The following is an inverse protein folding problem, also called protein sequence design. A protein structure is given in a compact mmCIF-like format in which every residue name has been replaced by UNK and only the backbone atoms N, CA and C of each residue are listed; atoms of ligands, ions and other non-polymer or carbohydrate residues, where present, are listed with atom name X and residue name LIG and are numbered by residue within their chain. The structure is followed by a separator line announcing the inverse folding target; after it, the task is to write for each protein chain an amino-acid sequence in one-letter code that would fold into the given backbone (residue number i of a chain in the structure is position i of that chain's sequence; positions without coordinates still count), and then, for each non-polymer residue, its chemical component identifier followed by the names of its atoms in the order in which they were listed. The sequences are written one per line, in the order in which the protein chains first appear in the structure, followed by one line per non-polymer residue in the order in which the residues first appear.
data_IF_911046187846
#
_entry.id   IF_911046187846
#
_cell.length_a   1.000
_cell.length_b   1.000
_cell.length_c   1.000
_cell.angle_alpha   90.00
_cell.angle_beta   90.00
_cell.angle_gamma   90.00
#
_symmetry.space_group_name_H-M   'P 1'
#
loop_
_entity.id
_entity.type
_entity.pdbx_description
1 polymer ?
#
# COMPACT_ATOMS: atom_id res chain seq x y z
N UNK A 1 41.86 15.60 17.12
CA UNK A 1 41.33 13.94 16.36
C UNK A 1 41.02 14.06 15.03
N UNK A 2 42.17 13.46 14.26
CA UNK A 2 41.77 12.73 12.84
C UNK A 2 40.90 12.29 12.55
N UNK A 3 39.95 12.40 11.51
CA UNK A 3 38.95 11.65 10.79
C UNK A 3 39.91 9.91 10.27
N UNK A 4 39.28 9.13 11.03
CA UNK A 4 39.95 7.92 10.49
C UNK A 4 38.94 8.01 8.99
N UNK A 5 39.53 6.59 8.01
CA UNK A 5 39.13 6.13 6.84
C UNK A 5 37.49 6.00 6.87
N UNK A 6 37.15 5.45 7.72
CA UNK A 6 35.57 4.99 7.77
C UNK A 6 34.75 6.40 8.07
N UNK A 7 35.25 7.11 8.91
CA UNK A 7 34.54 8.36 9.29
C UNK A 7 34.54 9.17 7.49
N UNK A 8 35.23 9.24 6.52
CA UNK A 8 35.36 9.72 5.39
C UNK A 8 34.17 8.76 4.40
N UNK A 9 34.32 7.28 4.41
CA UNK A 9 33.28 6.61 4.02
C UNK A 9 31.85 6.87 4.08
N UNK A 10 31.54 6.99 5.66
CA UNK A 10 30.47 7.35 5.82
C UNK A 10 29.76 8.88 5.38
N UNK A 11 30.98 10.13 5.34
CA UNK A 11 30.47 11.35 4.76
C UNK A 11 29.94 11.09 3.31
N UNK A 12 31.10 10.11 2.54
CA UNK A 12 30.84 10.13 0.96
C UNK A 12 29.88 9.30 0.78
N UNK A 13 28.96 8.10 1.39
CA UNK A 13 27.81 8.25 1.16
C UNK A 13 26.70 8.24 1.24
N UNK A 14 26.92 9.43 2.72
CA UNK A 14 25.95 10.47 2.69
C UNK A 14 26.02 11.54 1.54
N UNK A 15 27.06 11.96 0.55
CA UNK A 15 26.75 12.80 -0.18
C UNK A 15 26.30 12.16 -1.03
N UNK A 16 26.58 10.91 -1.38
CA UNK A 16 25.92 10.20 -2.62
C UNK A 16 24.39 9.82 -2.63
N UNK A 17 23.79 10.22 -1.13
CA UNK A 17 22.61 9.83 -1.07
C UNK A 17 21.93 10.96 -1.64
N UNK A 18 22.11 12.06 -0.75
CA UNK A 18 21.79 13.79 -0.79
C UNK A 18 22.14 13.83 -2.30
N UNK A 19 23.01 13.36 -3.29
CA UNK A 19 23.03 13.91 -4.72
C UNK A 19 21.98 13.26 -5.40
N UNK A 20 21.96 11.81 -4.96
CA UNK A 20 20.46 10.87 -5.97
C UNK A 20 19.17 11.85 -5.89
N UNK A 21 19.27 12.05 -3.96
CA UNK A 21 17.51 13.22 -3.92
C UNK A 21 17.59 14.35 -4.51
N UNK A 22 18.56 15.03 -4.63
CA UNK A 22 18.39 16.33 -5.21
C UNK A 22 18.29 16.09 -7.02
N UNK A 23 18.72 14.23 -7.38
CA UNK A 23 18.72 14.56 -9.20
C UNK A 23 17.05 14.41 -9.07
N UNK A 24 16.45 13.68 -8.03
CA UNK A 24 15.36 13.03 -8.62
C UNK A 24 14.12 13.77 -7.90
N UNK A 25 14.67 14.98 -7.08
CA UNK A 25 13.83 16.28 -7.00
C UNK A 25 13.86 16.92 -8.33
N UNK A 26 14.94 16.99 -9.15
CA UNK A 26 15.59 17.92 -10.27
C UNK A 26 14.33 17.37 -11.33
N UNK A 27 14.44 16.06 -11.36
CA UNK A 27 13.81 15.52 -12.59
C UNK A 27 12.01 15.82 -12.34
N UNK A 28 11.38 15.47 -11.24
CA UNK A 28 10.33 15.65 -10.96
C UNK A 28 10.13 17.17 -11.39
N UNK A 29 10.74 18.28 -11.00
CA UNK A 29 10.54 19.78 -11.04
C UNK A 29 10.67 19.57 -12.75
N UNK A 30 11.21 18.84 -13.30
CA UNK A 30 11.37 18.94 -15.07
C UNK A 30 9.75 18.58 -15.56
N UNK A 31 10.00 17.19 -14.92
CA UNK A 31 8.46 16.42 -15.56
C UNK A 31 7.27 17.72 -15.21
N UNK A 32 7.02 18.22 -14.54
CA UNK A 32 6.26 19.29 -13.91
C UNK A 32 5.83 20.97 -15.06
N UNK A 33 7.52 20.72 -15.61
CA UNK A 33 8.01 22.34 -15.66
C UNK A 33 7.55 21.47 -17.58
N UNK A 34 7.76 20.53 -18.11
CA UNK A 34 7.80 19.95 -19.33
C UNK A 34 5.97 20.17 -19.37
N UNK A 35 5.07 18.87 -18.56
CA UNK A 35 3.53 19.03 -18.83
C UNK A 35 2.63 20.22 -19.06
N UNK A 36 2.61 20.58 -20.21
CA UNK A 36 1.27 20.91 -20.39
C UNK A 36 0.69 20.37 -21.38
N UNK A 37 -0.40 19.31 -20.71
CA UNK A 37 -0.85 19.65 -19.66
C UNK A 37 -0.32 18.68 -18.75
N UNK A 38 -0.47 18.78 -17.32
CA UNK A 38 0.12 18.00 -16.25
C UNK A 38 0.60 16.62 -16.15
N UNK A 39 1.24 16.28 -15.73
CA UNK A 39 1.67 14.60 -15.71
C UNK A 39 0.42 13.80 -15.37
N UNK A 40 0.64 12.89 -15.69
CA UNK A 40 -0.55 11.75 -15.39
C UNK A 40 -0.43 11.44 -13.94
N UNK A 41 -1.51 11.07 -13.03
CA UNK A 41 -1.16 11.10 -11.85
C UNK A 41 -0.75 9.78 -11.20
N UNK A 42 -0.45 8.71 -12.48
CA UNK A 42 -0.07 7.45 -11.60
C UNK A 42 1.57 7.78 -12.06
N UNK A 43 2.18 8.59 -12.74
CA UNK A 43 3.94 9.14 -12.87
C UNK A 43 3.94 10.08 -11.35
N UNK A 44 3.12 10.86 -11.13
CA UNK A 44 3.44 11.57 -9.83
C UNK A 44 3.40 10.55 -8.35
N UNK A 45 2.70 9.93 -8.53
CA UNK A 45 2.51 8.74 -7.35
C UNK A 45 3.71 7.64 -7.47
N UNK A 46 3.75 7.74 -8.11
CA UNK A 46 5.12 6.48 -8.25
C UNK A 46 6.79 7.42 -8.34
N UNK A 47 6.56 9.09 -8.80
CA UNK A 47 7.80 9.46 -8.14
C UNK A 47 7.80 10.32 -7.04
N UNK A 48 6.69 10.20 -6.50
CA UNK A 48 6.30 10.90 -4.89
C UNK A 48 7.02 9.54 -4.36
N UNK A 49 6.26 8.22 -4.12
CA UNK A 49 6.63 7.30 -3.66
C UNK A 49 8.03 6.75 -3.79
N UNK A 50 8.98 6.64 -5.14
CA UNK A 50 10.67 7.00 -5.28
C UNK A 50 11.28 7.89 -4.18
N UNK A 51 10.65 8.92 -4.32
CA UNK A 51 10.88 9.93 -3.10
C UNK A 51 11.40 10.34 -1.93
N UNK A 52 9.94 9.42 -1.49
CA UNK A 52 9.84 9.19 0.35
C UNK A 52 10.41 8.00 0.21
N UNK A 53 10.99 6.84 -0.39
CA UNK A 53 12.17 5.84 -0.17
C UNK A 53 13.34 6.42 -0.32
N UNK A 54 13.52 7.39 -0.82
CA UNK A 54 15.34 8.09 -0.86
C UNK A 54 15.44 9.32 0.16
N UNK A 55 14.34 9.86 0.92
CA UNK A 55 14.36 10.57 2.08
C UNK A 55 14.55 9.73 3.19
N UNK A 56 13.89 8.43 3.09
CA UNK A 56 13.75 7.19 4.65
C UNK A 56 15.39 7.03 4.49
N UNK A 57 15.80 6.00 3.05
CA UNK A 57 17.20 6.13 2.84
C UNK A 57 18.20 6.76 3.50
N UNK A 58 17.97 8.61 3.51
CA UNK A 58 18.86 9.36 3.72
C UNK A 58 18.81 9.20 5.40
N UNK A 59 17.59 9.66 6.07
CA UNK A 59 16.88 9.77 7.52
C UNK A 59 17.80 8.55 8.20
N UNK A 60 18.05 7.21 7.46
CA UNK A 60 18.25 6.03 8.24
C UNK A 60 19.81 6.20 8.41
N UNK A 61 20.09 6.23 7.31
CA UNK A 61 21.95 6.44 6.96
C UNK A 61 22.05 7.79 7.76
N UNK A 62 21.39 8.90 8.32
CA UNK A 62 22.16 9.98 9.04
C UNK A 62 21.66 9.41 10.62
N UNK A 63 20.56 9.07 11.32
CA UNK A 63 20.46 8.06 11.97
C UNK A 63 21.32 7.20 12.60
N UNK A 64 21.54 6.58 11.66
CA UNK A 64 22.93 5.34 11.86
C UNK A 64 24.29 6.16 12.61
N UNK A 65 24.71 7.07 11.97
CA UNK A 65 25.91 7.83 11.63
C UNK A 65 25.87 8.95 12.38
N UNK A 66 24.83 9.39 13.68
CA UNK A 66 24.15 10.60 14.53
C UNK A 66 25.66 10.99 15.39
N UNK A 67 25.81 10.21 15.85
CA UNK A 67 27.38 9.90 16.75
C UNK A 67 28.43 10.80 16.10
N UNK A 68 28.88 10.38 15.06
CA UNK A 68 29.81 10.58 13.93
C UNK A 68 29.79 11.76 13.47
N UNK A 69 28.71 12.66 13.13
CA UNK A 69 28.14 13.79 12.53
C UNK A 69 27.98 14.40 13.60
N UNK A 70 27.73 14.61 14.56
CA UNK A 70 27.35 15.37 15.68
C UNK A 70 28.69 15.41 16.34
N UNK A 71 30.07 15.08 16.26
CA UNK A 71 31.24 15.62 16.53
C UNK A 71 31.60 16.18 15.59
N UNK A 72 31.62 16.04 14.43
CA UNK A 72 32.37 16.82 13.28
C UNK A 72 31.80 18.15 13.23
N UNK A 73 32.68 19.21 13.04
CA UNK A 73 32.48 20.67 12.90
C UNK A 73 33.33 20.71 11.69
N UNK A 74 32.13 21.27 10.57
CA UNK A 74 32.66 22.03 9.32
C UNK A 74 33.01 23.82 9.47
N UNK A 75 33.83 23.61 8.70
CA UNK A 75 34.65 25.01 8.81
C UNK A 75 34.99 25.15 7.13
N UNK A 76 35.36 26.42 6.81
CA UNK A 76 36.20 26.98 5.36
C UNK A 76 37.36 26.53 5.24
N UNK A 77 38.11 25.82 4.10
CA UNK A 77 38.97 25.33 3.79
C UNK A 77 40.23 27.01 3.92
N UNK A 78 41.18 26.99 4.15
CA UNK A 78 41.97 28.59 3.75
C UNK A 78 42.37 28.80 2.60
N UNK A 79 42.10 27.89 0.93
CA UNK A 79 41.78 28.14 0.38
C UNK A 79 40.17 28.72 0.05
N UNK A 80 39.41 28.85 0.66
CA UNK A 80 38.13 29.38 0.32
C UNK A 80 38.20 30.86 0.40
N UNK A 81 37.86 32.20 -0.56
CA UNK A 81 37.66 33.41 -0.22
C UNK A 81 36.66 33.78 0.19
N UNK A 82 37.12 33.89 1.80
CA UNK A 82 35.79 34.17 2.65
C UNK A 82 35.66 35.75 2.76
N UNK A 83 36.45 36.58 2.27
CA UNK A 83 36.13 38.26 2.42
C UNK A 83 35.98 38.62 1.07
N UNK A 84 35.71 37.89 -0.03
CA UNK A 84 34.56 38.09 -1.23
C UNK A 84 33.37 37.56 -1.39
N UNK A 85 33.40 36.55 -0.83
CA UNK A 85 32.17 35.56 -0.64
C UNK A 85 31.50 34.84 0.80
N UNK A 86 31.61 35.80 2.04
CA UNK A 86 31.02 35.47 3.44
C UNK A 86 29.59 35.29 3.00
N UNK A 87 28.98 35.79 1.86
CA UNK A 87 27.39 35.63 2.26
C UNK A 87 27.18 34.16 1.75
N UNK A 88 28.04 33.74 0.68
CA UNK A 88 27.15 32.29 0.28
C UNK A 88 28.24 31.33 1.15
N UNK A 89 29.29 31.63 1.87
CA UNK A 89 29.65 30.87 3.31
C UNK A 89 28.33 30.89 4.28
N UNK A 90 28.20 31.79 4.71
CA UNK A 90 27.09 32.02 5.36
C UNK A 90 25.43 31.11 4.91
N UNK A 91 25.36 31.06 4.06
CA UNK A 91 23.97 30.40 3.33
C UNK A 91 24.36 29.20 3.15
N UNK A 92 25.78 28.47 3.13
CA UNK A 92 26.08 26.81 3.02
C UNK A 92 26.35 26.54 4.47
N UNK A 93 26.58 27.24 5.32
CA UNK A 93 27.11 27.08 6.75
C UNK A 93 26.15 27.14 7.62
N UNK A 94 24.95 27.32 7.21
CA UNK A 94 23.59 28.03 8.04
C UNK A 94 23.06 26.87 8.61
N UNK A 95 22.88 26.37 9.74
CA UNK A 95 22.04 25.53 11.04
C UNK A 95 20.35 25.70 11.07
N UNK A 96 20.61 27.24 10.60
CA UNK A 96 18.72 27.58 11.37
C UNK A 96 18.30 27.14 10.02
N UNK A 97 17.00 26.05 10.47
CA UNK A 97 15.88 25.87 9.80
C UNK A 97 15.19 27.32 8.98
N UNK A 98 14.06 26.59 7.88
CA UNK A 98 13.40 27.90 7.60
C UNK A 98 12.48 28.41 8.23
N UNK A 99 11.76 29.24 7.98
CA UNK A 99 10.55 30.13 8.83
C UNK A 99 9.37 29.36 9.21
N UNK A 100 9.26 29.28 8.26
CA UNK A 100 7.93 27.62 8.15
C UNK A 100 7.93 26.32 8.43
N UNK A 101 9.75 25.98 8.21
CA UNK A 101 9.47 24.82 9.49
C UNK A 101 9.36 25.15 10.74
N UNK A 102 10.20 26.14 11.14
CA UNK A 102 10.76 26.65 12.13
C UNK A 102 8.88 26.84 13.10
N UNK A 103 7.96 27.10 12.34
CA UNK A 103 6.79 27.40 12.92
C UNK A 103 5.52 26.20 13.10
N UNK A 104 6.25 24.79 11.97
CA UNK A 104 5.73 23.91 12.16
C UNK A 104 6.15 22.97 13.31
N UNK A 105 7.60 22.83 13.85
CA UNK A 105 8.01 22.52 14.65
C UNK A 105 8.08 23.14 16.26
N UNK A 106 7.54 24.30 16.05
CA UNK A 106 6.92 25.11 17.17
C UNK A 106 5.66 24.74 17.56
N UNK A 107 5.14 24.41 16.37
CA UNK A 107 2.82 24.03 16.94
C UNK A 107 3.55 22.63 17.09
N UNK A 108 4.43 22.05 16.72
CA UNK A 108 4.60 20.31 17.37
C UNK A 108 4.92 20.26 18.38
N UNK A 109 5.71 21.33 18.92
CA UNK A 109 6.07 21.21 20.24
C UNK A 109 4.87 21.77 21.24
N UNK A 110 4.53 22.75 20.67
CA UNK A 110 2.71 23.03 21.85
C UNK A 110 1.74 21.70 21.50
N UNK A 111 1.86 21.30 20.35
CA UNK A 111 0.96 20.12 20.63
C UNK A 111 1.35 18.72 21.24
N UNK A 112 2.81 18.62 21.39
CA UNK A 112 3.43 17.89 22.41
C UNK A 112 3.23 17.89 23.99
N UNK A 113 2.85 19.55 24.24
CA UNK A 113 3.24 19.73 25.89
C UNK A 113 1.85 19.71 26.20
N UNK A 114 0.89 20.18 25.01
CA UNK A 114 -0.85 20.24 25.11
C UNK A 114 -1.64 18.40 25.83
N UNK A 115 -0.26 17.66 24.84
CA UNK A 115 -1.22 16.18 24.86
C UNK A 115 -0.15 15.43 25.43
N UNK A 116 1.15 16.23 26.55
CA UNK A 116 1.33 15.53 27.77
C UNK A 116 1.05 16.07 28.99
N UNK A 117 -0.24 17.26 28.93
CA UNK A 117 -1.04 17.55 29.97
C UNK A 117 -2.36 17.20 29.69
N UNK A 118 -2.55 16.40 28.51
CA UNK A 118 -3.53 15.52 28.02
C UNK A 118 -3.33 14.05 28.04
N UNK A 119 -2.18 13.51 28.71
CA UNK A 119 -1.90 12.13 28.88
C UNK A 119 -2.72 11.05 29.87
N UNK A 120 -4.11 12.02 30.14
CA UNK A 120 -5.35 11.25 30.31
C UNK A 120 -6.06 11.78 29.24
N UNK A 121 -6.01 11.25 28.13
CA UNK A 121 -6.94 9.60 27.97
C UNK A 121 -6.71 8.85 27.14
N UNK A 122 -5.61 8.72 26.40
CA UNK A 122 -5.49 7.66 25.29
C UNK A 122 -6.50 6.84 25.21
N UNK A 123 -6.89 5.65 26.42
CA UNK A 123 -7.49 4.61 26.66
C UNK A 123 -9.10 5.28 26.46
N UNK A 124 -9.34 6.34 26.95
CA UNK A 124 -10.83 6.80 26.56
C UNK A 124 -10.83 6.99 25.08
N UNK A 125 -9.75 7.50 24.15
CA UNK A 125 -10.28 7.31 22.86
C UNK A 125 -9.60 6.36 22.03
N UNK A 126 -9.64 5.20 22.86
CA UNK A 126 -9.64 3.57 22.46
C UNK A 126 -10.67 3.17 22.57
N UNK A 127 -11.44 3.34 23.62
CA UNK A 127 -12.74 3.20 24.76
C UNK A 127 -13.68 3.67 23.58
N UNK A 128 -13.77 4.91 23.36
CA UNK A 128 -14.77 5.96 22.55
C UNK A 128 -14.56 5.31 20.76
N UNK A 129 -13.70 5.05 20.27
CA UNK A 129 -13.27 4.54 19.35
C UNK A 129 -14.01 2.88 19.50
N UNK A 130 -13.65 2.22 20.37
CA UNK A 130 -14.43 0.57 20.49
C UNK A 130 -15.70 0.83 20.60
N UNK A 131 -16.67 1.85 21.26
CA UNK A 131 -17.86 1.91 21.26
C UNK A 131 -18.81 2.74 20.31
N UNK A 132 -17.91 3.10 19.75
CA UNK A 132 -18.04 3.92 18.45
C UNK A 132 -18.33 2.73 16.95
N UNK A 133 -17.28 1.68 17.28
CA UNK A 133 -17.41 0.88 15.77
C UNK A 133 -17.89 -0.37 16.52
N UNK A 134 -18.11 -0.82 17.89
CA UNK A 134 -18.72 -1.95 18.36
C UNK A 134 -20.32 -2.25 18.18
N UNK A 135 -20.81 -1.28 17.66
CA UNK A 135 -22.28 -1.25 17.28
C UNK A 135 -22.31 -1.49 15.86
N UNK A 136 -21.72 -1.34 14.82
CA UNK A 136 -21.47 -1.29 13.74
C UNK A 136 -20.72 -3.09 13.34
N UNK A 137 -19.66 -3.25 13.92
CA UNK A 137 -19.25 -4.44 13.68
C UNK A 137 -20.32 -5.00 13.93
N UNK A 138 -21.28 -5.26 15.33
CA UNK A 138 -21.88 -6.16 15.51
C UNK A 138 -23.27 -6.41 14.34
N UNK A 139 -23.46 -5.19 13.65
CA UNK A 139 -24.32 -5.13 12.47
C UNK A 139 -23.46 -5.80 11.60
N UNK A 140 -22.99 -5.34 11.05
CA UNK A 140 -21.88 -6.31 9.89
C UNK A 140 -21.85 -7.56 10.86
N UNK A 141 -21.39 -7.94 11.47
CA UNK A 141 -21.74 -9.65 12.17
C UNK A 141 -22.84 -10.32 11.94
N UNK A 142 -24.30 -10.06 12.22
CA UNK A 142 -25.23 -10.44 12.04
C UNK A 142 -25.93 -10.46 11.03
N UNK A 143 -25.74 -9.15 10.40
CA UNK A 143 -26.68 -9.23 9.63
C UNK A 143 -26.03 -9.22 8.06
N UNK A 144 -24.88 -8.79 7.70
CA UNK A 144 -23.94 -8.46 6.86
C UNK A 144 -22.91 -9.25 5.63
N UNK A 145 -22.76 -9.81 7.75
CA UNK A 145 -21.30 -10.94 7.39
C UNK A 145 -21.78 -12.46 6.56
N UNK A 146 -23.09 -12.53 6.75
CA UNK A 146 -23.67 -13.89 5.62
C UNK A 146 -24.31 -13.78 4.49
N UNK A 147 -24.13 -11.96 4.05
CA UNK A 147 -25.52 -11.07 2.65
C UNK A 147 -23.95 -11.53 1.91
N UNK A 148 -24.59 -12.40 0.80
CA UNK A 148 -23.84 -12.38 -0.14
C UNK A 148 -23.88 -11.83 -1.19
N UNK A 149 -24.95 -10.14 -0.43
CA UNK A 149 -25.08 -9.52 -1.64
C UNK A 149 -24.93 -7.76 -0.90
N UNK A 150 -23.88 -6.67 -1.47
CA UNK A 150 -23.45 -5.59 -0.92
C UNK A 150 -24.55 -4.97 -1.02
N UNK A 151 -24.62 -3.77 -0.11
CA UNK A 151 -25.81 -2.79 0.18
C UNK A 151 -25.92 -2.01 -1.11
N UNK A 152 -25.27 -1.60 -2.40
CA UNK A 152 -25.79 -1.27 -3.65
C UNK A 152 -26.46 -2.27 -4.53
N UNK A 153 -25.96 -3.50 -4.73
CA UNK A 153 -27.00 -4.25 -5.09
C UNK A 153 -28.28 -4.65 -4.81
N UNK A 154 -28.42 -4.73 -3.25
CA UNK A 154 -30.06 -4.93 -2.62
C UNK A 154 -30.99 -3.46 -3.38
N UNK A 155 -29.93 -2.40 -3.19
CA UNK A 155 -30.71 -1.33 -3.42
C UNK A 155 -30.97 -0.85 -4.46
N UNK A 156 -30.48 -1.65 -5.43
CA UNK A 156 -30.67 -1.49 -7.00
C UNK A 156 -31.29 -2.36 -7.90
N UNK A 157 -32.19 -3.14 -6.94
CA UNK A 157 -33.27 -4.57 -7.11
C UNK A 157 -32.97 -5.22 -8.33
N UNK A 158 -31.43 -5.38 -8.26
CA UNK A 158 -30.99 -6.42 -9.44
C UNK A 158 -30.31 -7.78 -8.55
N UNK A 159 -30.90 -8.08 -7.78
CA UNK A 159 -30.49 -9.39 -7.32
C UNK A 159 -30.88 -10.55 -8.03
N UNK A 160 -31.29 -10.85 -8.74
CA UNK A 160 -31.39 -11.76 -10.69
C UNK A 160 -30.20 -11.30 -10.96
N UNK A 161 -29.60 -10.43 -11.12
CA UNK A 161 -28.41 -10.35 -12.04
C UNK A 161 -26.89 -9.36 -11.47
N UNK A 162 -26.67 -10.20 -10.66
CA UNK A 162 -25.16 -9.40 -9.90
C UNK A 162 -24.27 -10.19 -11.10
N UNK A 163 -23.73 -8.89 -11.22
CA UNK A 163 -22.34 -9.00 -12.11
C UNK A 163 -21.06 -9.20 -11.37
N UNK A 164 -20.93 -9.32 -9.79
CA UNK A 164 -19.76 -9.43 -8.97
C UNK A 164 -19.70 -10.35 -8.44
N UNK A 165 -20.10 -11.51 -9.04
CA UNK A 165 -18.88 -12.89 -9.10
C UNK A 165 -19.47 -13.52 -7.78
N UNK A 166 -19.73 -13.42 -6.53
CA UNK A 166 -20.37 -13.95 -5.35
C UNK A 166 -21.98 -14.59 -5.75
N UNK A 167 -21.57 -15.87 -6.42
CA UNK A 167 -22.88 -16.91 -5.89
C UNK A 167 -21.80 -18.35 -5.46
N UNK A 168 -22.64 -18.32 -4.33
CA UNK A 168 -21.82 -19.51 -3.21
C UNK A 168 -22.78 -20.62 -4.30
N UNK A 169 -21.99 -22.06 -5.36
CA UNK A 169 -22.55 -22.70 -5.94
C UNK A 169 -22.59 -24.08 -4.92
N UNK A 170 -22.83 -23.81 -3.20
CA UNK A 170 -23.15 -25.09 -2.58
C UNK A 170 -23.80 -24.59 -1.49
N UNK A 171 -25.45 -25.20 -1.66
CA UNK A 171 -25.98 -25.41 -1.28
C UNK A 171 -27.59 -25.95 -1.46
N UNK A 172 -27.49 -27.20 -2.13
CA UNK A 172 -28.37 -28.10 -2.42
C UNK A 172 -28.19 -29.48 -2.39
N UNK A 173 -28.11 -29.99 -1.32
CA UNK A 173 -28.85 -31.49 -1.25
C UNK A 173 -28.51 -31.58 0.57
N UNK A 174 -30.03 -31.12 1.56
CA UNK A 174 -29.78 -31.69 2.59
C UNK A 174 -31.93 -32.25 2.59
N UNK A 175 -31.87 -33.16 2.15
CA UNK A 175 -32.72 -34.13 2.87
C UNK A 175 -32.80 -35.33 3.01
N UNK A 176 -32.34 -35.56 4.06
CA UNK A 176 -33.49 -37.30 4.94
C UNK A 176 -32.91 -37.41 5.91
N UNK A 177 -33.56 -37.10 6.98
CA UNK A 177 -33.61 -37.68 8.45
C UNK A 177 -33.84 -39.24 8.16
N UNK A 178 -33.25 -40.27 8.90
CA UNK A 178 -33.75 -41.44 9.33
C UNK A 178 -33.00 -41.85 10.67
N UNK A 179 -33.61 -41.86 11.95
CA UNK A 179 -33.15 -42.15 13.11
C UNK A 179 -33.29 -43.71 13.28
N UNK A 180 -32.23 -44.48 13.88
CA UNK A 180 -32.53 -45.58 14.49
C UNK A 180 -31.05 -45.64 15.74
N UNK A 181 -31.20 -45.44 16.99
CA UNK A 181 -30.27 -45.99 17.40
C UNK A 181 -30.22 -47.50 17.55
N UNK A 182 -28.63 -47.69 18.28
CA UNK A 182 -28.39 -48.59 18.98
C UNK A 182 -26.46 -48.78 19.59
N UNK A 183 -26.20 -49.26 20.26
CA UNK A 183 -25.29 -49.28 20.99
C UNK A 183 -24.06 -49.93 20.02
N UNK A 184 -23.04 -49.92 21.03
CA UNK A 184 -21.41 -50.66 20.97
C UNK A 184 -20.19 -50.62 20.03
N UNK A 185 -19.14 -49.61 20.80
CA UNK A 185 -17.94 -50.42 21.09
C UNK A 185 -16.96 -51.34 19.61
N UNK A 186 -15.75 -50.34 19.48
CA UNK A 186 -13.89 -50.87 19.19
C UNK A 186 -14.30 -51.83 17.87
N UNK A 187 -12.71 -51.21 17.56
CA UNK A 187 -11.46 -51.81 16.94
C UNK A 187 -11.03 -52.09 15.37
N UNK A 188 -10.50 -51.26 14.46
CA UNK A 188 -9.23 -51.75 14.32
C UNK A 188 -9.65 -52.50 12.65
N UNK A 189 -9.41 -51.73 11.63
CA UNK A 189 -7.92 -52.43 10.67
C UNK A 189 -8.26 -52.59 9.36
N UNK A 190 -7.62 -52.27 8.57
CA UNK A 190 -7.33 -53.00 7.18
C UNK A 190 -8.01 -52.76 5.77
N UNK A 191 -7.11 -51.95 4.86
CA UNK A 191 -6.26 -52.51 3.97
C UNK A 191 -7.12 -52.89 2.70
N UNK A 192 -7.61 -52.10 1.57
CA UNK A 192 -8.12 -52.65 0.41
C UNK A 192 -8.55 -51.61 -1.02
N UNK A 193 -7.13 -51.73 -1.72
CA UNK A 193 -7.64 -51.25 -3.28
C UNK A 193 -8.25 -50.69 -3.73
N UNK A 194 -7.95 -49.33 -4.51
CA UNK A 194 -7.81 -48.99 -5.97
C UNK A 194 -9.40 -48.83 -7.03
N UNK A 195 -9.95 -48.10 -7.57
CA UNK A 195 -10.29 -48.30 -8.98
C UNK A 195 -10.07 -46.34 -9.18
N UNK A 196 -9.02 -46.07 -10.25
CA UNK A 196 -9.07 -44.80 -11.18
C UNK A 196 -10.72 -44.33 -11.86
N UNK A 197 -11.42 -43.79 -11.97
CA UNK A 197 -11.97 -43.20 -12.58
C UNK A 197 -11.76 -41.65 -13.47
N UNK A 198 -11.73 -41.87 -14.69
CA UNK A 198 -11.08 -41.30 -15.78
C UNK A 198 -12.08 -39.48 -15.76
N UNK A 199 -11.33 -38.39 -15.53
CA UNK A 199 -12.24 -36.60 -15.79
C UNK A 199 -12.60 -37.06 -17.32
N UNK A 200 -13.45 -37.24 -18.15
CA UNK A 200 -13.79 -36.68 -19.29
C UNK A 200 -14.40 -34.94 -19.13
N UNK A 201 -13.90 -34.16 -20.31
CA UNK A 201 -13.55 -32.88 -20.14
C UNK A 201 -14.90 -32.35 -20.51
N UNK A 202 -15.50 -31.34 -19.71
CA UNK A 202 -16.98 -30.76 -20.12
C UNK A 202 -16.60 -30.04 -21.32
N UNK A 203 -17.43 -29.32 -22.02
CA UNK A 203 -17.17 -28.23 -23.05
C UNK A 203 -17.27 -26.83 -22.49
N UNK A 204 -16.87 -25.73 -23.56
CA UNK A 204 -16.48 -24.61 -23.07
C UNK A 204 -17.63 -23.71 -23.34
N UNK A 205 -18.54 -23.22 -22.74
CA UNK A 205 -20.06 -22.54 -22.93
C UNK A 205 -19.33 -21.21 -23.79
N UNK A 206 -20.17 -21.00 -24.87
CA UNK A 206 -19.39 -20.17 -26.10
C UNK A 206 -20.73 -18.86 -25.91
N UNK A 207 -20.56 -17.94 -26.15
CA UNK A 207 -21.51 -16.49 -26.13
C UNK A 207 -22.17 -16.68 -26.82
N UNK A 208 -23.54 -16.75 -26.78
CA UNK A 208 -24.85 -16.43 -27.60
C UNK A 208 -25.05 -15.04 -27.80
N UNK A 209 -25.41 -14.79 -29.04
CA UNK A 209 -26.12 -13.65 -29.63
C UNK A 209 -27.80 -14.16 -29.36
N UNK A 210 -29.15 -12.89 -29.87
CA UNK A 210 -30.18 -12.74 -29.61
C UNK A 210 -30.85 -13.82 -30.77
N UNK A 211 -29.96 -14.69 -31.98
CA UNK A 211 -30.47 -15.49 -32.60
C UNK A 211 -30.16 -16.62 -32.68
N UNK A 212 -29.58 -17.15 -31.74
CA UNK A 212 -29.90 -19.13 -30.96
C UNK A 212 -28.44 -19.52 -32.24
N UNK A 213 -27.26 -18.93 -32.89
CA UNK A 213 -26.22 -19.69 -33.01
C UNK A 213 -25.25 -19.09 -32.76
N UNK A 214 -24.28 -20.29 -32.27
CA UNK A 214 -23.60 -20.54 -31.11
C UNK A 214 -22.70 -20.31 -31.97
N UNK A 215 -20.91 -19.12 -32.16
CA UNK A 215 -20.11 -18.76 -33.10
C UNK A 215 -19.18 -19.96 -32.68
N UNK A 216 -18.20 -20.59 -33.72
CA UNK A 216 -17.12 -21.58 -33.00
C UNK A 216 -15.85 -20.44 -33.06
N UNK A 217 -15.27 -20.67 -32.11
CA UNK A 217 -13.47 -20.13 -31.65
C UNK A 217 -12.75 -19.18 -33.17
N UNK A 218 -13.13 -20.16 -34.37
CA UNK A 218 -12.42 -19.69 -35.69
C UNK A 218 -13.13 -18.53 -36.12
N UNK A 219 -14.39 -18.63 -35.89
CA UNK A 219 -15.01 -17.17 -36.41
C UNK A 219 -15.43 -16.07 -35.52
N UNK A 220 -14.96 -16.47 -34.60
CA UNK A 220 -14.64 -15.12 -33.13
C UNK A 220 -13.30 -14.52 -33.48
N UNK A 221 -12.41 -15.80 -33.72
CA UNK A 221 -10.62 -14.83 -34.34
C UNK A 221 -10.69 -13.87 -35.37
N UNK A 222 -11.48 -14.66 -36.55
CA UNK A 222 -11.49 -14.24 -37.90
C UNK A 222 -12.15 -12.70 -37.58
N UNK A 223 -13.05 -12.54 -36.93
CA UNK A 223 -13.52 -11.07 -36.60
C UNK A 223 -13.00 -10.52 -36.14
N UNK A 224 -12.57 -10.58 -34.91
CA UNK A 224 -11.45 -9.58 -34.45
C UNK A 224 -10.02 -9.35 -35.21
N UNK A 225 -9.69 -10.28 -36.27
CA UNK A 225 -8.48 -9.89 -37.29
C UNK A 225 -9.24 -9.29 -38.20
N UNK A 226 -10.17 -9.23 -38.79
CA UNK A 226 -10.42 -8.68 -40.06
C UNK A 226 -11.78 -7.64 -40.16
N UNK A 227 -12.44 -7.37 -39.05
CA UNK A 227 -13.64 -6.63 -38.96
C UNK A 227 -14.89 -6.77 -39.73
N UNK A 228 -14.85 -7.67 -40.50
CA UNK A 228 -16.01 -8.25 -41.61
C UNK A 228 -16.50 -9.28 -41.01
N UNK A 229 -18.13 -9.18 -40.63
CA UNK A 229 -19.01 -10.08 -40.70
C UNK A 229 -19.17 -11.47 -42.22
#
# INVERSE_FOLDING_TARGET
MALQQEDIKALEQTRQRLLNLTANIASLKADFQRGAPLPEYSSIMTSSSILSTNIQSVTDHLAANSELLSRIVAFPSTNFPGRTQEGLLLQLLRKKLEPQVETWVDEGRNLQIDGAEGGEDIEETWKWAADWIGPRIREYAANEATDEYTWEERASGDVDNVNTGLKDEEDTDDEDEDEEEEDDDEVMGGMGKRAEKKKAKAPEKGVTRKDGRVRTKEEILRFATSGVI
#
